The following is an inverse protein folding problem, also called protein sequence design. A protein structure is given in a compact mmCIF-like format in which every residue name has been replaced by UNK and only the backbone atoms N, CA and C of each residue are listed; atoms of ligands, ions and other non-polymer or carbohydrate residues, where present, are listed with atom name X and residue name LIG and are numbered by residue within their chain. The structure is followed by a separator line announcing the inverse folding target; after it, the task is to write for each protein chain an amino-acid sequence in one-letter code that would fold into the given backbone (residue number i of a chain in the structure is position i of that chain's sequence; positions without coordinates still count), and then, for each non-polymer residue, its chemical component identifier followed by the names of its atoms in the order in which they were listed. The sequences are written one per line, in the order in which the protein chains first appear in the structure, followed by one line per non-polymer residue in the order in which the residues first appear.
data_IF_427798532409
#
_entry.id   IF_427798532409
#
_cell.length_a   1.000
_cell.length_b   1.000
_cell.length_c   1.000
_cell.angle_alpha   90.00
_cell.angle_beta   90.00
_cell.angle_gamma   90.00
#
_symmetry.space_group_name_H-M   'P 1'
#
loop_
_entity.id
_entity.type
_entity.pdbx_description
1 polymer ?
#
# COMPACT_ATOMS: atom_id res chain seq x y z
N UNK A 1 -8.19 -0.43 42.29
CA UNK A 1 -7.40 -1.17 41.63
C UNK A 1 -7.04 -0.20 40.69
N UNK A 2 -6.46 1.05 40.26
CA UNK A 2 -5.51 1.28 39.14
C UNK A 2 -4.65 0.36 38.41
N UNK A 3 -5.06 0.12 37.25
CA UNK A 3 -3.78 -0.49 36.75
C UNK A 3 -2.79 0.71 36.13
N UNK A 4 -1.76 0.87 36.87
CA UNK A 4 -0.67 1.28 36.41
C UNK A 4 0.12 0.80 35.22
N UNK A 5 -0.26 0.83 33.97
CA UNK A 5 0.37 0.94 32.84
C UNK A 5 1.33 1.76 32.76
N UNK A 6 2.86 0.66 32.94
CA UNK A 6 4.04 1.18 32.97
C UNK A 6 4.20 1.43 31.38
N UNK A 7 4.33 2.47 30.63
CA UNK A 7 4.50 3.00 29.52
C UNK A 7 6.14 2.60 29.86
N UNK A 8 6.63 1.37 29.41
CA UNK A 8 8.29 1.09 28.34
C UNK A 8 8.43 2.05 27.64
N UNK A 9 9.39 2.46 27.69
CA UNK A 9 10.05 3.88 27.28
C UNK A 9 9.75 3.37 25.25
N UNK A 10 9.11 3.87 24.65
CA UNK A 10 9.16 3.47 23.39
C UNK A 10 10.15 3.53 22.48
N UNK A 11 11.02 2.75 21.85
CA UNK A 11 12.10 2.97 21.38
C UNK A 11 12.29 3.70 19.89
N UNK A 12 13.08 4.62 19.80
CA UNK A 12 12.80 5.02 18.52
C UNK A 12 13.84 5.39 17.45
N UNK A 13 12.97 4.98 16.26
CA UNK A 13 14.51 4.98 15.28
C UNK A 13 14.89 6.25 14.76
N UNK A 14 16.01 6.81 15.02
CA UNK A 14 16.86 8.36 14.16
C UNK A 14 17.30 7.91 13.63
N UNK A 15 17.08 9.01 12.03
CA UNK A 15 18.05 8.66 11.15
C UNK A 15 18.32 10.59 10.46
N UNK A 16 19.27 10.63 10.09
CA UNK A 16 19.43 11.78 9.00
C UNK A 16 18.86 11.86 7.26
N UNK A 17 17.91 12.83 6.79
CA UNK A 17 17.89 12.28 5.24
C UNK A 17 17.72 13.95 4.63
N UNK A 18 17.98 14.26 3.55
CA UNK A 18 18.41 15.23 2.92
C UNK A 18 16.88 16.05 2.53
N UNK A 19 15.83 15.39 1.75
CA UNK A 19 14.99 16.11 1.68
C UNK A 19 14.10 16.40 3.03
N UNK A 20 12.93 17.02 2.69
CA UNK A 20 12.08 17.97 4.20
C UNK A 20 11.33 16.99 3.94
N UNK A 21 10.50 17.04 5.12
CA UNK A 21 8.86 16.21 5.45
C UNK A 21 7.89 16.67 4.21
N UNK A 22 7.11 15.87 4.10
CA UNK A 22 6.37 15.70 2.97
C UNK A 22 4.91 16.74 3.24
N UNK A 23 4.45 17.10 4.65
CA UNK A 23 3.25 17.38 4.93
C UNK A 23 3.38 18.28 5.41
N UNK A 24 4.09 18.51 6.28
CA UNK A 24 4.13 20.25 7.56
C UNK A 24 5.49 20.43 7.79
N UNK A 25 5.85 21.59 7.87
CA UNK A 25 6.99 22.35 8.36
C UNK A 25 6.40 23.87 8.95
N UNK A 26 7.09 23.69 10.59
CA UNK A 26 7.06 24.46 11.63
C UNK A 26 8.25 25.30 12.03
N UNK A 27 8.16 26.80 11.09
CA UNK A 27 8.66 27.29 11.31
C UNK A 27 8.83 28.48 12.17
N UNK A 28 9.72 27.96 13.53
CA UNK A 28 9.48 29.15 15.16
C UNK A 28 11.08 30.02 14.73
N UNK A 29 10.48 31.35 14.60
CA UNK A 29 11.49 32.22 14.36
C UNK A 29 12.25 32.85 15.54
N UNK A 30 11.47 32.69 16.52
CA UNK A 30 12.16 32.74 18.33
C UNK A 30 11.82 32.08 19.38
N UNK A 31 12.58 30.53 19.09
CA UNK A 31 12.92 29.55 20.45
C UNK A 31 13.09 29.99 21.85
N UNK A 32 13.70 31.53 22.23
CA UNK A 32 14.01 32.05 23.20
C UNK A 32 12.31 32.67 23.87
N UNK A 33 11.18 32.98 22.98
CA UNK A 33 9.94 33.38 23.02
C UNK A 33 9.60 32.23 23.11
N UNK A 34 9.62 31.02 22.32
CA UNK A 34 8.50 29.65 22.29
C UNK A 34 8.66 29.31 23.82
N UNK A 35 10.33 29.18 24.52
CA UNK A 35 10.68 28.25 25.46
C UNK A 35 10.40 28.90 26.66
N UNK A 36 9.48 30.48 26.73
CA UNK A 36 9.13 30.66 27.81
C UNK A 36 7.37 30.03 28.43
N UNK A 37 6.65 29.08 27.22
CA UNK A 37 5.45 28.64 27.14
C UNK A 37 5.46 26.72 27.64
N UNK A 38 4.74 26.67 28.35
CA UNK A 38 4.74 25.07 28.41
C UNK A 38 4.38 24.59 27.24
N UNK A 39 3.76 24.73 26.84
CA UNK A 39 2.98 23.93 25.13
C UNK A 39 3.09 25.43 24.33
N UNK A 40 2.72 24.70 22.58
CA UNK A 40 2.61 25.38 21.69
C UNK A 40 1.76 24.38 20.76
N UNK A 41 0.79 24.82 20.06
CA UNK A 41 0.03 23.61 19.06
C UNK A 41 0.26 24.72 17.80
N UNK A 42 0.35 24.65 16.76
CA UNK A 42 0.56 24.74 15.28
C UNK A 42 -0.56 24.69 14.85
N UNK A 43 -0.94 25.54 13.47
CA UNK A 43 -1.96 25.71 12.81
C UNK A 43 -2.31 24.79 12.14
N UNK A 44 -3.19 24.48 11.80
CA UNK A 44 -3.80 22.74 11.29
C UNK A 44 -2.82 22.67 9.67
N UNK A 45 -2.67 21.53 9.68
CA UNK A 45 -2.52 20.83 8.07
C UNK A 45 -3.61 19.71 7.90
N UNK A 46 -4.05 19.32 6.97
CA UNK A 46 -4.88 18.43 6.09
C UNK A 46 -4.03 16.94 5.61
N UNK A 47 -4.46 15.54 5.64
CA UNK A 47 -3.61 14.79 5.66
C UNK A 47 -5.08 13.87 5.90
N UNK A 48 -5.14 12.94 4.63
CA UNK A 48 -5.86 11.64 4.66
C UNK A 48 -7.54 11.97 4.72
N UNK A 49 -7.85 13.10 4.80
CA UNK A 49 -8.82 14.12 4.84
C UNK A 49 -9.56 14.28 6.84
N UNK A 50 -8.37 14.33 7.31
CA UNK A 50 -8.15 14.21 8.55
C UNK A 50 -7.20 15.56 8.89
N UNK A 51 -7.36 16.45 9.76
CA UNK A 51 -7.10 17.78 10.20
C UNK A 51 -5.78 17.55 11.10
N UNK A 52 -4.45 17.71 11.16
CA UNK A 52 -3.52 17.57 11.99
C UNK A 52 -3.52 18.74 12.52
N UNK A 53 -2.56 18.95 13.67
CA UNK A 53 -1.50 19.58 14.31
C UNK A 53 -0.23 19.06 14.90
N UNK A 54 0.76 20.04 14.52
CA UNK A 54 2.16 19.71 15.91
C UNK A 54 1.80 20.64 17.13
N UNK A 55 2.06 19.73 18.40
CA UNK A 55 1.77 20.06 19.60
C UNK A 55 3.37 20.08 20.28
N UNK A 56 3.79 20.97 20.53
CA UNK A 56 5.41 21.27 20.99
C UNK A 56 5.66 21.59 22.57
N UNK A 57 5.97 21.11 23.02
CA UNK A 57 6.38 21.18 24.70
C UNK A 57 8.36 21.72 24.68
N UNK A 58 8.26 23.15 24.72
CA UNK A 58 9.66 23.02 24.19
C UNK A 58 10.51 22.93 25.10
N UNK A 59 9.80 23.01 26.67
CA UNK A 59 10.65 22.03 27.51
C UNK A 59 10.72 21.15 28.18
N UNK A 60 9.94 19.84 27.38
CA UNK A 60 9.19 18.83 27.58
C UNK A 60 8.21 18.49 28.19
N UNK A 61 7.24 17.94 27.83
CA UNK A 61 5.85 17.26 28.64
C UNK A 61 6.01 16.69 30.22
N UNK A 62 5.89 17.21 30.81
CA UNK A 62 6.68 16.23 32.27
C UNK A 62 5.27 15.40 32.58
N UNK A 63 4.54 15.59 32.16
CA UNK A 63 3.37 14.62 32.23
C UNK A 63 3.53 13.34 31.68
N UNK A 64 4.50 13.32 30.66
CA UNK A 64 4.65 11.94 30.27
C UNK A 64 6.86 11.39 30.39
N UNK A 65 7.05 12.51 31.40
CA UNK A 65 8.50 12.28 31.56
C UNK A 65 9.44 12.53 30.59
N UNK A 66 9.00 13.71 29.69
CA UNK A 66 9.64 14.59 28.69
C UNK A 66 11.01 15.60 29.56
N UNK A 67 10.95 15.93 30.60
CA UNK A 67 12.01 17.00 31.36
C UNK A 67 12.77 16.58 30.65
N UNK A 68 14.06 18.18 30.17
CA UNK A 68 15.16 18.15 29.89
C UNK A 68 14.96 18.08 28.58
N UNK A 69 14.30 17.70 27.96
CA UNK A 69 13.85 16.86 26.25
C UNK A 69 13.02 18.13 25.73
N UNK A 70 13.07 18.71 24.68
CA UNK A 70 11.74 19.07 23.93
C UNK A 70 10.82 17.72 23.51
N UNK A 71 9.54 17.88 23.62
CA UNK A 71 8.63 17.13 23.36
C UNK A 71 7.58 17.19 22.02
N UNK A 72 7.79 16.61 21.58
CA UNK A 72 6.60 16.87 19.74
C UNK A 72 6.13 15.73 19.86
N UNK A 73 4.45 15.92 19.41
CA UNK A 73 3.41 15.17 19.16
C UNK A 73 3.04 15.80 17.89
N UNK A 74 2.07 14.77 17.82
CA UNK A 74 1.09 14.80 16.08
C UNK A 74 -0.27 14.45 16.74
N UNK A 75 -1.14 15.63 16.89
CA UNK A 75 -2.25 15.58 17.58
C UNK A 75 -3.65 15.82 16.23
N UNK A 76 -4.47 14.71 15.96
CA UNK A 76 -5.94 14.82 15.51
C UNK A 76 -6.97 16.27 15.77
N UNK A 77 -7.03 16.67 14.95
CA UNK A 77 -8.58 17.77 15.47
C UNK A 77 -9.47 17.49 15.12
N UNK A 78 -9.82 17.16 13.99
CA UNK A 78 -11.43 16.56 13.75
C UNK A 78 -11.41 14.89 14.73
N UNK A 79 -11.81 14.93 15.65
CA UNK A 79 -12.18 13.71 16.68
C UNK A 79 -13.09 12.91 15.87
N UNK A 80 -12.38 11.55 15.70
CA UNK A 80 -13.20 10.49 15.21
C UNK A 80 -14.15 9.67 15.74
N UNK A 81 -15.74 10.06 16.31
CA UNK A 81 -16.36 10.26 16.98
C UNK A 81 -16.57 8.34 16.97
N UNK A 82 -16.57 7.93 15.68
CA UNK A 82 -17.42 6.56 15.57
C UNK A 82 -15.84 5.47 15.01
N UNK A 83 -14.62 6.17 14.85
CA UNK A 83 -13.89 5.07 13.95
C UNK A 83 -12.48 5.66 14.78
N UNK A 84 -11.32 4.42 14.13
CA UNK A 84 -9.81 4.72 14.63
C UNK A 84 -8.97 4.93 13.63
N UNK A 85 -8.80 5.86 13.57
CA UNK A 85 -7.39 6.68 12.40
C UNK A 85 -6.21 5.73 12.96
N UNK A 86 -5.82 5.15 11.49
CA UNK A 86 -4.74 4.26 11.70
C UNK A 86 -3.65 4.89 10.89
N UNK A 87 -2.41 5.32 11.25
CA UNK A 87 -1.31 6.38 11.24
C UNK A 87 -0.22 5.70 11.26
N UNK A 88 0.97 5.60 10.33
CA UNK A 88 2.58 5.60 10.27
C UNK A 88 2.83 7.59 10.17
N UNK A 89 3.74 7.39 11.39
CA UNK A 89 3.96 9.18 11.34
C UNK A 89 5.30 9.01 11.86
N UNK A 90 6.01 10.26 11.06
CA UNK A 90 7.59 10.62 11.26
C UNK A 90 7.19 12.00 11.12
N UNK A 91 8.18 12.57 12.45
CA UNK A 91 8.77 13.70 12.87
C UNK A 91 9.96 14.41 13.01
N UNK A 92 10.07 15.39 12.49
CA UNK A 92 11.35 16.06 12.35
C UNK A 92 11.83 17.15 13.02
N UNK A 93 13.20 17.12 12.94
CA UNK A 93 13.73 18.83 13.19
C UNK A 93 15.08 18.91 12.48
N UNK A 94 15.08 20.16 11.32
CA UNK A 94 16.10 20.59 10.71
C UNK A 94 17.36 21.31 11.33
N UNK A 95 18.19 20.14 10.63
CA UNK A 95 19.39 20.46 10.99
C UNK A 95 20.04 21.33 9.92
N UNK A 96 19.88 22.69 10.27
CA UNK A 96 20.05 23.50 8.94
C UNK A 96 21.81 23.81 8.96
N UNK A 97 22.74 23.35 9.92
CA UNK A 97 23.94 23.45 9.22
C UNK A 97 24.51 22.59 8.22
N UNK A 98 23.88 21.62 7.98
CA UNK A 98 24.33 20.15 6.97
C UNK A 98 23.16 20.45 5.94
N UNK A 99 22.05 21.30 6.26
CA UNK A 99 20.73 21.11 5.06
C UNK A 99 20.46 19.65 5.36
N UNK A 100 19.74 18.92 6.30
CA UNK A 100 19.47 17.53 7.02
C UNK A 100 18.12 17.52 7.75
N UNK A 101 17.19 16.64 7.93
CA UNK A 101 16.52 16.70 8.75
C UNK A 101 16.40 15.32 9.43
N UNK A 102 16.93 15.47 10.93
CA UNK A 102 16.83 14.43 11.57
C UNK A 102 15.22 14.21 12.05
N UNK A 103 14.86 12.80 11.53
CA UNK A 103 13.76 12.31 11.19
C UNK A 103 13.43 11.07 12.64
N UNK A 104 12.54 11.24 13.57
CA UNK A 104 12.12 10.39 14.55
C UNK A 104 10.73 9.27 14.22
N UNK A 105 10.76 7.86 14.14
CA UNK A 105 9.81 7.41 14.56
C UNK A 105 9.96 6.00 15.46
N UNK A 106 8.47 5.87 15.57
CA UNK A 106 8.44 4.53 16.28
C UNK A 106 9.09 3.29 15.55
N UNK A 107 9.91 2.75 16.35
CA UNK A 107 10.49 1.98 16.00
C UNK A 107 9.86 0.62 16.49
N UNK A 108 9.20 0.28 17.65
CA UNK A 108 8.31 -0.88 17.62
C UNK A 108 7.24 -0.89 17.97
N UNK A 109 6.44 0.39 17.16
CA UNK A 109 4.88 0.31 16.86
C UNK A 109 4.80 1.50 15.56
N UNK A 110 5.11 1.30 14.85
CA UNK A 110 5.03 1.97 13.29
C UNK A 110 3.80 2.64 13.25
N UNK A 111 2.83 1.91 13.72
CA UNK A 111 1.41 2.30 13.11
C UNK A 111 0.78 2.71 14.68
N UNK A 112 0.34 3.99 14.48
CA UNK A 112 -0.81 4.44 15.67
C UNK A 112 -2.22 4.74 15.10
N UNK A 113 -2.90 4.47 16.51
CA UNK A 113 -4.37 4.58 16.27
C UNK A 113 -4.80 6.13 16.98
N UNK A 114 -5.27 6.82 16.45
CA UNK A 114 -6.22 8.08 17.23
C UNK A 114 -7.47 7.78 17.09
N UNK A 115 -8.48 8.22 18.00
CA UNK A 115 -9.53 7.91 18.01
C UNK A 115 -10.54 8.72 19.73
N UNK A 116 -11.45 9.17 19.99
CA UNK A 116 -11.88 9.62 20.85
C UNK A 116 -11.13 10.04 22.26
N UNK A 117 -10.16 8.43 22.58
CA UNK A 117 -9.93 8.52 23.63
C UNK A 117 -8.45 8.87 23.44
N UNK A 118 -7.69 9.19 22.39
CA UNK A 118 -6.26 8.59 21.98
C UNK A 118 -6.28 9.83 20.71
N UNK A 119 -5.84 11.53 20.85
CA UNK A 119 -5.92 12.33 20.07
C UNK A 119 -4.55 13.13 19.81
N UNK A 120 -3.68 12.32 19.96
CA UNK A 120 -2.29 12.12 19.94
C UNK A 120 -1.10 11.28 20.37
N UNK A 121 -0.02 11.65 19.27
CA UNK A 121 0.71 10.59 19.43
C UNK A 121 1.75 10.76 19.33
N UNK A 122 3.23 10.91 19.33
CA UNK A 122 4.20 11.54 19.69
C UNK A 122 5.29 11.01 20.58
N UNK A 123 6.71 11.56 20.90
CA UNK A 123 7.60 11.73 21.19
C UNK A 123 7.94 12.43 22.83
N UNK A 124 7.57 11.71 24.10
CA UNK A 124 8.10 12.77 25.30
C UNK A 124 9.49 13.14 25.41
N UNK A 125 10.20 12.39 24.90
CA UNK A 125 11.91 12.55 24.55
C UNK A 125 12.21 12.44 23.37
N UNK A 126 11.61 13.40 22.42
CA UNK A 126 12.05 13.76 20.89
C UNK A 126 13.34 14.32 20.54
N UNK A 127 14.04 14.83 21.41
CA UNK A 127 15.35 15.74 21.23
C UNK A 127 15.80 16.12 22.60
N UNK A 128 17.31 15.98 23.17
CA UNK A 128 17.19 16.61 24.23
C UNK A 128 17.36 17.69 24.26
N UNK A 129 17.52 18.96 25.44
CA UNK A 129 17.46 20.29 25.63
C UNK A 129 19.04 20.50 24.85
N UNK A 130 20.48 19.43 25.60
CA UNK A 130 21.67 20.17 25.85
C UNK A 130 21.85 19.86 23.91
N UNK A 131 21.42 18.92 23.13
CA UNK A 131 21.84 18.23 21.82
C UNK A 131 21.13 19.34 20.59
N UNK A 132 20.04 20.30 20.94
CA UNK A 132 18.91 21.22 20.60
C UNK A 132 19.94 22.42 20.36
N UNK A 133 20.40 22.48 21.87
CA UNK A 133 21.13 24.03 21.81
C UNK A 133 22.69 24.13 21.13
N UNK A 134 23.20 22.74 21.46
CA UNK A 134 24.45 22.61 20.64
C UNK A 134 24.57 22.92 19.21
N UNK A 135 25.50 24.40 19.37
CA UNK A 135 25.71 24.94 17.97
C UNK A 135 25.96 24.13 16.53
N UNK A 136 27.35 23.30 17.04
CA UNK A 136 27.24 21.99 15.76
C UNK A 136 26.75 21.30 15.72
N UNK A 137 25.11 20.89 16.23
CA UNK A 137 23.95 20.12 15.21
C UNK A 137 23.42 20.85 14.51
N UNK A 138 23.06 22.34 14.75
CA UNK A 138 22.73 22.66 13.11
C UNK A 138 21.09 23.34 13.52
N UNK A 139 20.61 22.56 14.84
CA UNK A 139 18.87 22.69 15.36
C UNK A 139 18.74 24.29 15.53
N UNK A 140 18.80 24.99 16.21
CA UNK A 140 19.09 26.27 16.25
C UNK A 140 19.92 27.19 15.82
N UNK A 141 19.57 28.38 15.13
CA UNK A 141 20.32 29.29 14.23
C UNK A 141 20.82 30.39 15.20
N UNK A 142 21.67 30.95 15.17
CA UNK A 142 22.16 32.78 15.39
C UNK A 142 21.04 33.36 16.24
N UNK A 143 19.87 33.12 15.42
CA UNK A 143 18.76 34.14 15.47
C UNK A 143 17.80 33.27 16.79
N UNK A 144 17.97 32.66 17.15
CA UNK A 144 17.46 31.35 17.67
C UNK A 144 16.00 31.42 17.29
N UNK A 145 16.18 30.48 15.56
CA UNK A 145 15.24 30.38 15.01
C UNK A 145 15.08 28.78 14.47
N UNK A 146 14.06 27.92 14.77
CA UNK A 146 14.56 26.42 14.04
C UNK A 146 13.24 26.18 13.39
N UNK A 147 12.86 24.61 13.17
CA UNK A 147 12.35 24.27 12.31
C UNK A 147 11.80 22.94 12.53
N UNK A 148 10.68 22.53 12.86
CA UNK A 148 10.09 21.12 13.20
C UNK A 148 9.09 21.10 12.08
N UNK A 149 8.97 19.73 11.92
CA UNK A 149 7.98 19.02 10.61
C UNK A 149 6.83 17.78 11.07
N UNK A 150 6.74 17.52 10.08
CA UNK A 150 5.69 16.11 10.32
C UNK A 150 5.51 15.35 8.49
N UNK A 151 5.42 14.05 8.64
CA UNK A 151 4.98 13.21 8.03
C UNK A 151 3.62 12.13 7.82
N UNK A 152 2.41 12.17 7.15
CA UNK A 152 1.64 11.16 8.11
C UNK A 152 1.13 10.63 7.15
N UNK A 153 1.11 9.53 7.56
CA UNK A 153 0.37 8.74 5.91
C UNK A 153 -0.98 7.98 6.87
N UNK A 154 -2.22 8.19 6.36
CA UNK A 154 -3.01 7.60 6.64
C UNK A 154 -3.52 6.07 5.72
N UNK A 155 -3.81 5.15 6.59
CA UNK A 155 -4.10 3.69 6.33
C UNK A 155 -5.48 3.64 6.50
N UNK A 156 -6.09 3.03 5.16
CA UNK A 156 -7.48 2.89 5.24
C UNK A 156 -7.71 1.22 4.85
N UNK A 157 -7.42 0.69 6.40
CA UNK A 157 -7.21 -1.33 6.15
C UNK A 157 -8.46 -2.16 5.31
N UNK A 158 -9.71 -1.17 4.95
CA UNK A 158 -10.56 -2.22 4.40
C UNK A 158 -11.46 -1.34 2.99
N UNK A 159 -11.00 -0.26 3.11
CA UNK A 159 -11.55 0.99 1.81
C UNK A 159 -11.00 1.09 0.60
N UNK A 160 -11.18 0.78 -0.73
CA UNK A 160 -10.47 0.56 -1.55
C UNK A 160 -9.34 -0.16 -1.85
N UNK A 161 -8.67 -1.66 -1.35
CA UNK A 161 -7.88 -2.61 -1.09
C UNK A 161 -8.22 -3.25 -2.67
N UNK A 162 -7.41 -2.86 -3.93
CA UNK A 162 -7.60 -3.86 -5.06
C UNK A 162 -6.87 -5.16 -4.71
N UNK A 163 -7.31 -6.00 -4.84
CA UNK A 163 -6.69 -6.87 -4.42
C UNK A 163 -6.85 -8.12 -5.96
N UNK A 164 -5.46 -8.54 -6.59
CA UNK A 164 -5.61 -9.65 -7.66
C UNK A 164 -4.84 -11.10 -7.46
N UNK A 165 -5.77 -11.53 -7.71
CA UNK A 165 -5.32 -13.21 -7.82
C UNK A 165 -5.09 -14.09 -9.47
N UNK A 166 -3.54 -14.02 -8.80
CA UNK A 166 -3.00 -15.19 -10.44
C UNK A 166 -2.50 -16.41 -10.23
N UNK A 167 -2.96 -16.93 -10.60
CA UNK A 167 -2.94 -18.98 -10.93
C UNK A 167 -2.32 -18.96 -12.12
N UNK A 168 -1.17 -19.47 -12.13
CA UNK A 168 -0.42 -20.64 -12.70
C UNK A 168 -0.88 -21.83 -13.42
N UNK A 169 -1.49 -22.45 -14.12
CA UNK A 169 -1.39 -23.74 -14.25
C UNK A 169 -0.37 -24.73 -15.42
N UNK A 170 0.73 -25.05 -14.76
CA UNK A 170 1.32 -25.91 -15.77
C UNK A 170 1.25 -27.35 -15.88
N UNK A 171 0.82 -27.75 -17.09
CA UNK A 171 0.59 -29.02 -17.26
C UNK A 171 -0.70 -30.34 -16.33
N UNK A 172 -1.60 -29.90 -16.44
CA UNK A 172 -3.20 -30.16 -15.76
C UNK A 172 -3.16 -31.72 -16.09
N UNK A 173 -3.15 -32.77 -14.97
CA UNK A 173 -2.74 -33.97 -14.83
C UNK A 173 -3.68 -34.74 -16.24
N UNK A 174 -5.07 -34.29 -16.59
CA UNK A 174 -5.90 -34.42 -17.93
C UNK A 174 -5.94 -33.39 -18.79
N UNK A 175 -4.76 -32.49 -19.27
CA UNK A 175 -4.57 -31.92 -19.94
C UNK A 175 -4.55 -32.24 -21.77
N UNK A 176 -5.71 -33.05 -22.07
CA UNK A 176 -5.83 -33.00 -23.49
C UNK A 176 -7.46 -33.50 -23.83
N UNK A 177 -8.25 -33.48 -24.21
CA UNK A 177 -9.23 -32.98 -24.97
C UNK A 177 -9.57 -34.11 -26.28
N UNK A 178 -10.78 -35.36 -26.49
CA UNK A 178 -10.57 -35.54 -27.63
C UNK A 178 -12.09 -35.96 -28.23
N UNK A 179 -12.10 -34.98 -29.12
CA UNK A 179 -13.35 -35.18 -30.13
C UNK A 179 -13.22 -35.81 -31.30
N UNK A 180 -14.49 -36.98 -30.90
CA UNK A 180 -14.80 -37.99 -31.93
C UNK A 180 -16.12 -37.75 -33.11
N UNK A 181 -15.35 -37.07 -34.38
CA UNK A 181 -16.40 -37.06 -35.02
C UNK A 181 -16.49 -38.09 -36.16
N UNK A 182 -18.06 -38.41 -35.70
CA UNK A 182 -18.62 -39.65 -36.78
C UNK A 182 -19.37 -39.20 -38.28
N UNK A 183 -18.84 -40.10 -38.86
CA UNK A 183 -19.67 -39.64 -40.18
C UNK A 183 -19.15 -37.95 -41.20
N UNK A 184 -17.94 -37.88 -40.67
CA UNK A 184 -17.25 -36.89 -41.34
C UNK A 184 -17.27 -36.71 -43.30
N UNK A 185 -17.16 -37.90 -43.63
CA UNK A 185 -18.27 -37.24 -44.89
C UNK A 185 -18.87 -37.02 -45.44
N UNK A 186 -20.26 -36.87 -44.40
CA UNK A 186 -21.35 -35.95 -44.79
C UNK A 186 -21.67 -34.72 -44.64
N UNK A 187 -20.27 -34.27 -43.88
CA UNK A 187 -20.80 -32.90 -43.52
C UNK A 187 -20.17 -32.04 -44.62
N UNK A 188 -21.02 -30.61 -45.03
CA UNK A 188 -21.00 -30.17 -46.29
C UNK A 188 -20.35 -28.46 -45.74
N UNK A 189 -20.63 -27.93 -44.95
CA UNK A 189 -20.53 -26.62 -44.54
C UNK A 189 -20.33 -26.45 -43.20
N UNK A 190 -21.23 -26.95 -41.92
CA UNK A 190 -21.87 -26.36 -40.79
C UNK A 190 -20.63 -27.26 -39.96
N UNK A 191 -20.57 -25.98 -39.34
CA UNK A 191 -19.58 -26.55 -37.85
C UNK A 191 -19.89 -27.54 -37.30
N UNK A 192 -19.18 -28.44 -36.52
CA UNK A 192 -19.52 -29.40 -35.87
C UNK A 192 -18.82 -29.05 -33.95
N UNK A 193 -20.31 -28.45 -33.71
CA UNK A 193 -19.41 -27.71 -32.18
C UNK A 193 -19.59 -28.78 -31.03
N UNK A 194 -18.60 -28.20 -29.54
CA UNK A 194 -18.23 -29.61 -29.01
C UNK A 194 -18.20 -29.17 -27.76
N UNK A 195 -19.14 -28.86 -26.91
CA UNK A 195 -18.61 -28.35 -25.35
C UNK A 195 -17.90 -28.93 -24.58
N UNK A 196 -17.02 -28.26 -23.88
CA UNK A 196 -16.13 -29.23 -22.57
C UNK A 196 -16.02 -28.39 -21.62
N UNK A 197 -15.67 -28.94 -20.69
CA UNK A 197 -15.41 -28.41 -18.75
C UNK A 197 -13.86 -28.59 -19.09
N UNK A 198 -12.75 -27.58 -18.99
CA UNK A 198 -11.72 -28.04 -18.39
C UNK A 198 -11.57 -26.61 -17.29
N UNK A 199 -10.72 -27.13 -16.20
CA UNK A 199 -10.23 -26.34 -15.24
C UNK A 199 -11.00 -25.13 -14.68
N UNK A 200 -12.68 -25.92 -14.42
CA UNK A 200 -13.40 -24.80 -13.91
C UNK A 200 -14.08 -23.86 -14.99
N UNK A 201 -13.60 -23.71 -16.47
CA UNK A 201 -14.06 -23.02 -17.03
C UNK A 201 -14.79 -24.09 -18.28
N UNK A 202 -15.52 -23.25 -19.42
CA UNK A 202 -16.62 -24.16 -20.44
C UNK A 202 -15.91 -23.33 -21.39
N UNK A 203 -15.14 -24.25 -22.13
CA UNK A 203 -14.92 -24.39 -23.59
C UNK A 203 -15.91 -24.45 -24.60
N UNK A 204 -15.40 -24.34 -25.89
CA UNK A 204 -16.38 -24.43 -27.29
C UNK A 204 -15.33 -24.66 -28.06
N UNK A 205 -15.11 -26.04 -28.81
CA UNK A 205 -14.29 -26.35 -30.06
C UNK A 205 -15.16 -26.11 -31.19
N UNK A 206 -14.86 -26.04 -32.19
CA UNK A 206 -15.66 -25.47 -33.25
C UNK A 206 -14.82 -26.16 -34.45
N UNK A 207 -15.08 -27.11 -35.34
CA UNK A 207 -14.81 -27.81 -36.42
C UNK A 207 -15.35 -27.32 -37.78
N UNK A 208 -14.63 -26.85 -38.30
CA UNK A 208 -15.25 -26.39 -40.05
C UNK A 208 -14.96 -27.55 -40.76
N UNK A 209 -15.66 -28.31 -41.52
CA UNK A 209 -14.69 -29.51 -42.28
C UNK A 209 -14.75 -29.21 -43.63
N UNK A 210 -15.24 -27.97 -44.27
CA UNK A 210 -14.49 -27.37 -45.71
C UNK A 210 -14.53 -25.79 -45.05
N UNK A 211 -13.79 -25.19 -45.48
CA UNK A 211 -13.38 -23.74 -45.36
C UNK A 211 -13.69 -22.94 -46.37
N UNK A 212 -15.20 -22.08 -45.96
CA UNK A 212 -15.38 -21.02 -47.10
C UNK A 212 -14.49 -19.93 -47.77
N UNK A 213 -13.83 -20.24 -49.05
CA UNK A 213 -12.77 -19.11 -49.59
C UNK A 213 -11.41 -20.14 -50.33
N UNK A 214 -10.48 -19.49 -50.39
CA UNK A 214 -9.34 -19.67 -51.46
C UNK A 214 -8.69 -21.63 -50.95
N UNK A 215 -9.19 -22.05 -49.85
CA UNK A 215 -8.65 -23.31 -49.69
C UNK A 215 -10.13 -24.58 -49.62
N UNK A 216 -10.98 -24.16 -50.40
CA UNK A 216 -11.95 -25.25 -50.77
C UNK A 216 -11.39 -26.43 -50.92
N UNK A 217 -11.70 -27.36 -49.69
CA UNK A 217 -11.94 -28.96 -49.76
C UNK A 217 -10.75 -29.39 -49.48
N UNK A 218 -9.67 -28.27 -49.31
CA UNK A 218 -8.30 -28.97 -49.58
C UNK A 218 -7.95 -28.80 -47.41
N UNK A 219 -8.93 -28.26 -46.57
CA UNK A 219 -8.40 -27.86 -45.23
C UNK A 219 -9.35 -27.55 -44.18
N UNK A 220 -9.45 -28.11 -43.17
CA UNK A 220 -10.26 -27.81 -42.27
C UNK A 220 -10.09 -26.26 -41.18
N UNK A 221 -11.37 -26.05 -40.65
CA UNK A 221 -10.39 -24.93 -39.61
C UNK A 221 -10.98 -25.46 -38.26
N UNK A 222 -10.13 -25.30 -37.18
CA UNK A 222 -10.17 -25.32 -35.77
C UNK A 222 -10.16 -24.20 -35.16
N UNK A 223 -11.74 -24.17 -34.18
CA UNK A 223 -11.89 -22.69 -33.40
C UNK A 223 -12.24 -23.39 -32.36
N UNK A 224 -11.04 -22.80 -30.83
CA UNK A 224 -11.66 -22.78 -29.94
C UNK A 224 -11.91 -21.35 -29.15
N UNK A 225 -13.00 -21.33 -28.09
CA UNK A 225 -13.83 -20.37 -27.69
C UNK A 225 -14.03 -20.92 -26.45
N UNK A 226 -13.54 -20.10 -25.50
CA UNK A 226 -13.59 -19.68 -24.33
C UNK A 226 -15.03 -19.50 -24.24
N UNK A 227 -16.54 -19.77 -23.16
CA UNK A 227 -17.61 -19.62 -23.02
C UNK A 227 -17.70 -18.12 -22.09
N UNK A 228 -17.11 -18.16 -21.03
CA UNK A 228 -17.45 -17.43 -19.62
C UNK A 228 -16.21 -16.39 -19.41
N UNK A 229 -16.15 -15.43 -20.59
CA UNK A 229 -15.14 -14.45 -20.60
C UNK A 229 -16.29 -13.43 -19.35
N UNK A 230 -15.57 -12.86 -19.13
CA UNK A 230 -15.81 -11.18 -18.11
C UNK A 230 -15.28 -10.55 -18.34
N UNK A 231 -15.63 -9.34 -18.73
CA UNK A 231 -14.87 -8.27 -19.41
C UNK A 231 -13.57 -8.06 -18.46
N UNK A 232 -13.45 -8.33 -17.37
CA UNK A 232 -12.29 -8.27 -16.34
C UNK A 232 -11.00 -9.28 -16.51
N UNK A 233 -11.66 -10.82 -16.70
CA UNK A 233 -10.99 -12.01 -17.40
C UNK A 233 -9.47 -11.75 -18.26
N UNK A 234 -8.30 -11.95 -18.01
CA UNK A 234 -7.42 -11.69 -18.84
C UNK A 234 -6.36 -13.11 -18.35
N UNK A 235 -6.86 -13.87 -20.07
CA UNK A 235 -6.20 -15.46 -19.98
C UNK A 235 -5.49 -15.53 -21.15
N UNK A 236 -3.74 -16.29 -20.53
CA UNK A 236 -3.10 -16.44 -21.57
C UNK A 236 -2.71 -17.95 -21.48
N UNK A 237 -3.29 -18.55 -22.90
CA UNK A 237 -3.46 -20.00 -22.98
C UNK A 237 -2.62 -20.29 -24.12
N UNK A 238 -2.01 -21.75 -23.35
CA UNK A 238 -1.22 -22.32 -25.34
C UNK A 238 -2.10 -23.59 -25.26
N UNK A 239 -2.30 -23.75 -26.73
CA UNK A 239 -2.90 -24.87 -27.33
C UNK A 239 -2.61 -25.53 -28.09
N UNK A 240 -2.32 -26.90 -28.49
CA UNK A 240 -1.53 -27.23 -29.46
C UNK A 240 -2.93 -28.68 -29.86
N UNK A 241 -3.17 -28.32 -31.23
CA UNK A 241 -4.18 -29.44 -32.21
C UNK A 241 -3.51 -30.39 -32.57
N UNK A 242 -3.86 -31.77 -32.39
CA UNK A 242 -3.35 -32.86 -33.58
C UNK A 242 -4.79 -33.33 -33.79
N UNK A 243 -4.29 -33.75 -34.93
CA UNK A 243 -5.20 -34.32 -36.26
C UNK A 243 -4.90 -35.56 -36.24
N UNK A 244 -5.92 -36.47 -35.55
CA UNK A 244 -5.59 -38.26 -35.69
C UNK A 244 -6.38 -39.02 -37.14
N UNK A 245 -5.74 -39.57 -38.06
CA UNK A 245 -6.88 -39.68 -39.19
C UNK A 245 -7.08 -41.08 -38.63
N UNK A 246 -9.01 -41.88 -39.21
CA UNK A 246 -8.55 -43.47 -39.11
C UNK A 246 -7.85 -44.39 -39.16
N UNK A 247 -7.18 -45.06 -37.96
CA UNK A 247 -6.46 -46.22 -38.47
C UNK A 247 -6.27 -46.82 -39.04
N UNK A 248 -6.16 -47.20 -40.62
CA UNK A 248 -5.82 -48.24 -41.62
C UNK A 248 -5.93 -49.31 -40.94
N UNK A 249 -7.42 -50.14 -40.47
CA UNK A 249 -7.13 -51.28 -40.36
C UNK A 249 -6.27 -52.08 -41.94
N UNK A 250 -5.08 -52.25 -41.49
CA UNK A 250 -4.12 -53.67 -41.89
C UNK A 250 -5.54 -54.08 -42.64
N UNK A 251 -5.79 -55.05 -43.89
CA UNK A 251 -5.95 -55.85 -43.95
C UNK A 251 -5.57 -57.42 -44.35
#
# INVERSE_FOLDING_TARGET
MAMSCFATAKESAKYKRDLPPAHYLLKIESFKVLSTLDKYDSGEFEVGNHKWRLSLYPKGNKDYNGSGYISLYLSIEDRPLNETVYVNYKLFVHDKLRNKYLTIQDADEPISSFDVSKTQCGFPRFLSLKEFKKRSNGYLDEKYSCTFGAEVFVMHPAKGRKEESFTLIRYPIQNTFTFKIENWSKFRTDPQPKDFDFEKRKWKLMVYPKVNGAGKGKSLSVYLKMQDLTEEDASLCRFQFACVGPTQKEI
#
